data_IF_042584345482
#
_entry.id   IF_042584345482
#
_cell.length_a   1.000
_cell.length_b   1.000
_cell.length_c   1.000
_cell.angle_alpha   90.00
_cell.angle_beta   90.00
_cell.angle_gamma   90.00
#
_symmetry.space_group_name_H-M   'P 1'
#
loop_
_entity.id
_entity.type
_entity.pdbx_description
1 polymer ?
#
# COMPACT_ATOMS: atom_id res chain seq x y z
N UNK A 1 49.01 -49.44 -21.21
CA UNK A 1 48.27 -49.13 -20.09
C UNK A 1 48.31 -48.62 -19.27
N UNK A 2 48.79 -47.19 -19.18
CA UNK A 2 48.91 -46.48 -18.37
C UNK A 2 48.48 -44.61 -19.05
N UNK A 3 48.38 -44.55 -20.33
CA UNK A 3 47.55 -43.35 -21.05
C UNK A 3 46.09 -43.53 -21.08
N UNK A 4 44.99 -44.22 -20.56
CA UNK A 4 44.02 -44.53 -20.40
C UNK A 4 43.54 -43.99 -19.13
N UNK A 5 44.37 -44.34 -18.07
CA UNK A 5 43.82 -43.35 -16.94
C UNK A 5 44.42 -41.66 -16.39
N UNK A 6 44.84 -41.38 -17.79
CA UNK A 6 45.29 -39.96 -17.51
C UNK A 6 43.78 -38.86 -18.20
N UNK A 7 43.29 -39.62 -19.68
CA UNK A 7 42.04 -38.92 -19.53
C UNK A 7 41.11 -39.25 -18.76
N UNK A 8 40.85 -40.16 -18.09
CA UNK A 8 39.92 -40.53 -16.96
C UNK A 8 40.14 -39.10 -16.09
N UNK A 9 40.84 -39.06 -15.70
CA UNK A 9 41.10 -37.77 -14.50
C UNK A 9 40.89 -35.73 -15.16
N UNK A 10 41.04 -36.00 -16.35
CA UNK A 10 40.95 -34.77 -16.71
C UNK A 10 39.43 -34.74 -16.86
N UNK A 11 38.78 -35.12 -17.18
CA UNK A 11 37.26 -35.83 -17.65
C UNK A 11 36.47 -34.86 -16.06
N UNK A 12 36.88 -35.47 -15.15
CA UNK A 12 36.46 -35.24 -13.94
C UNK A 12 36.78 -34.08 -13.37
N UNK A 13 38.09 -33.45 -13.52
CA UNK A 13 38.30 -31.75 -13.25
C UNK A 13 37.41 -30.92 -13.88
N UNK A 14 37.13 -31.36 -15.40
CA UNK A 14 36.01 -30.49 -16.23
C UNK A 14 34.37 -30.58 -15.44
N UNK A 15 34.06 -31.25 -15.12
CA UNK A 15 32.83 -31.45 -14.68
C UNK A 15 32.51 -30.79 -13.18
N UNK A 16 33.64 -30.61 -12.48
CA UNK A 16 33.63 -29.84 -11.21
C UNK A 16 33.78 -28.62 -11.83
N UNK A 17 34.28 -28.07 -12.18
CA UNK A 17 34.11 -26.79 -12.84
C UNK A 17 32.87 -26.05 -13.38
N UNK A 18 32.09 -26.53 -13.98
CA UNK A 18 30.96 -26.53 -14.61
C UNK A 18 29.78 -26.43 -13.26
N UNK A 19 29.80 -27.37 -12.82
CA UNK A 19 29.14 -27.12 -11.65
C UNK A 19 28.46 -25.78 -10.49
N UNK A 20 29.82 -25.19 -10.86
CA UNK A 20 30.24 -24.45 -9.76
C UNK A 20 29.30 -22.80 -10.67
N UNK A 21 29.14 -22.83 -11.91
CA UNK A 21 28.74 -21.77 -12.54
C UNK A 21 27.62 -21.86 -12.62
N UNK A 22 26.39 -22.73 -11.46
CA UNK A 22 25.21 -22.84 -11.83
C UNK A 22 24.18 -22.33 -10.56
N UNK A 23 25.12 -21.41 -9.96
CA UNK A 23 24.39 -20.86 -9.03
C UNK A 23 24.36 -19.18 -9.51
N UNK A 24 22.92 -19.28 -9.80
CA UNK A 24 22.13 -18.99 -11.07
C UNK A 24 22.28 -17.35 -9.70
N UNK A 25 23.26 -16.45 -10.41
CA UNK A 25 23.42 -15.15 -10.50
C UNK A 25 22.48 -14.43 -10.73
N UNK A 26 21.18 -14.34 -9.90
CA UNK A 26 19.98 -13.38 -9.95
C UNK A 26 20.67 -12.40 -10.11
N UNK A 27 20.79 -11.47 -11.19
CA UNK A 27 21.20 -9.76 -11.86
C UNK A 27 20.31 -9.01 -10.80
N UNK A 28 20.78 -8.66 -10.08
CA UNK A 28 19.79 -8.13 -8.18
C UNK A 28 20.32 -6.73 -9.09
N UNK A 29 19.39 -5.73 -9.92
CA UNK A 29 18.92 -4.38 -10.46
C UNK A 29 18.38 -4.00 -8.78
N UNK A 30 19.40 -3.63 -8.07
CA UNK A 30 19.44 -2.65 -6.72
C UNK A 30 18.75 -1.41 -6.86
N UNK A 31 19.11 -0.92 -8.27
CA UNK A 31 18.71 0.41 -8.52
C UNK A 31 16.83 -0.06 -8.64
N UNK A 32 16.40 -0.69 -9.84
CA UNK A 32 15.54 -0.98 -9.91
C UNK A 32 14.45 -1.36 -8.84
N UNK A 33 14.80 -2.16 -7.96
CA UNK A 33 14.05 -2.36 -6.66
C UNK A 33 14.25 -1.51 -5.71
N UNK A 34 15.02 -0.63 -5.67
CA UNK A 34 14.98 0.91 -4.78
C UNK A 34 14.23 1.58 -5.60
N UNK A 35 13.84 1.73 -6.40
CA UNK A 35 12.97 2.72 -7.43
C UNK A 35 11.74 2.19 -7.09
N UNK A 36 11.45 0.91 -7.15
CA UNK A 36 9.97 0.49 -7.17
C UNK A 36 9.50 0.58 -5.67
N UNK A 37 10.23 0.12 -4.54
CA UNK A 37 10.19 0.52 -3.22
C UNK A 37 9.63 1.82 -3.00
N UNK A 38 10.46 2.99 -3.59
CA UNK A 38 10.00 4.36 -3.46
C UNK A 38 8.97 4.20 -3.86
N UNK A 39 8.39 4.27 -5.24
CA UNK A 39 7.47 4.70 -5.56
C UNK A 39 5.98 3.75 -4.95
N UNK A 40 6.17 2.88 -4.35
CA UNK A 40 5.07 2.21 -3.23
C UNK A 40 4.85 2.81 -2.07
N UNK A 41 6.21 3.71 -1.69
CA UNK A 41 6.10 4.34 -0.46
C UNK A 41 5.29 5.72 -0.65
N UNK A 42 6.02 6.14 -1.90
CA UNK A 42 4.95 7.52 -2.43
C UNK A 42 3.39 7.28 -2.48
N UNK A 43 2.96 6.21 -3.13
CA UNK A 43 1.73 5.61 -3.18
C UNK A 43 1.18 5.48 -1.95
N UNK A 44 1.55 4.81 -0.82
CA UNK A 44 1.27 4.85 0.30
C UNK A 44 1.33 5.86 1.59
N UNK A 45 1.98 6.66 1.28
CA UNK A 45 1.84 7.97 2.11
C UNK A 45 1.11 8.75 1.21
N UNK A 46 0.49 9.10 0.06
CA UNK A 46 0.14 9.63 -1.07
C UNK A 46 -1.16 10.66 0.30
N UNK A 47 -1.27 11.59 0.66
CA UNK A 47 -2.28 12.41 1.40
C UNK A 47 -2.55 11.73 2.74
N UNK A 48 -1.20 11.30 3.86
CA UNK A 48 -1.67 10.93 4.60
C UNK A 48 -1.86 12.05 5.45
N UNK A 49 -2.35 12.17 6.70
CA UNK A 49 -2.25 13.35 7.90
C UNK A 49 -1.36 13.82 7.77
N UNK A 50 -1.27 15.06 8.62
CA UNK A 50 0.13 15.32 9.57
C UNK A 50 0.45 14.24 10.83
N UNK A 51 2.04 14.30 10.64
CA UNK A 51 2.41 13.19 12.10
C UNK A 51 1.72 12.21 11.62
N UNK A 52 0.84 11.24 11.25
CA UNK A 52 0.66 9.85 10.70
C UNK A 52 2.12 8.92 10.57
N UNK A 53 2.21 8.23 10.73
CA UNK A 53 3.11 7.47 10.35
C UNK A 53 3.07 5.88 10.16
N UNK A 54 2.87 5.33 8.85
CA UNK A 54 2.46 3.74 8.46
C UNK A 54 3.03 2.99 9.31
N UNK A 55 2.44 1.89 9.67
CA UNK A 55 2.73 1.09 10.18
C UNK A 55 3.39 -0.51 8.86
N UNK A 56 3.79 -1.37 9.78
CA UNK A 56 4.25 -2.34 8.29
C UNK A 56 3.20 -3.57 8.01
N UNK A 57 2.53 -2.98 6.62
CA UNK A 57 1.52 -3.78 6.33
C UNK A 57 0.62 -2.80 6.07
N UNK A 58 -0.59 -2.62 7.11
CA UNK A 58 -1.70 -1.80 6.99
C UNK A 58 -1.68 -0.75 8.21
N UNK A 59 -2.18 0.54 7.90
CA UNK A 59 -2.40 1.17 9.27
C UNK A 59 -1.07 2.30 9.60
N UNK A 60 -1.86 3.17 10.57
CA UNK A 60 -0.72 3.56 10.76
C UNK A 60 -0.65 4.51 12.15
N UNK A 61 0.39 4.91 12.88
CA UNK A 61 -0.07 5.70 13.94
C UNK A 61 0.18 6.80 14.05
N UNK A 62 -0.69 7.41 14.48
CA UNK A 62 -0.57 9.18 14.39
C UNK A 62 -0.33 9.98 16.05
N UNK A 63 0.46 11.23 15.79
CA UNK A 63 0.34 12.04 16.85
C UNK A 63 -0.94 13.01 16.82
N UNK A 64 -1.57 12.86 18.00
CA UNK A 64 -3.05 13.72 17.89
C UNK A 64 -3.10 14.67 18.85
N UNK A 65 -4.17 15.67 19.21
CA UNK A 65 -3.91 16.73 20.62
C UNK A 65 -5.77 16.30 20.79
N UNK A 66 -5.45 15.75 21.75
CA UNK A 66 -6.59 15.47 22.99
C UNK A 66 -6.93 15.97 23.94
N UNK A 67 -7.44 16.97 24.59
CA UNK A 67 -7.63 17.68 25.80
C UNK A 67 -6.43 18.39 26.02
N UNK A 68 -6.06 19.31 24.89
CA UNK A 68 -4.70 19.83 25.43
C UNK A 68 -3.61 18.91 25.08
N UNK A 69 -3.53 17.38 25.04
CA UNK A 69 -2.37 16.63 25.54
C UNK A 69 -1.67 15.56 24.26
N UNK A 70 -0.20 15.51 23.93
CA UNK A 70 -0.33 15.03 22.65
C UNK A 70 -0.57 13.50 23.06
N UNK A 71 -1.27 13.00 22.10
CA UNK A 71 -1.82 11.59 21.96
C UNK A 71 -1.70 10.45 20.86
N UNK A 72 -0.79 9.25 21.11
CA UNK A 72 -0.79 8.29 19.77
C UNK A 72 -1.51 7.63 19.80
N UNK A 73 -2.04 7.65 18.87
CA UNK A 73 -3.95 6.62 18.00
C UNK A 73 -2.85 6.11 16.73
N UNK A 74 -3.19 4.59 16.97
CA UNK A 74 -3.04 3.43 16.10
C UNK A 74 -4.23 3.43 15.07
N UNK A 75 -4.43 3.58 13.85
CA UNK A 75 -5.05 3.12 13.00
C UNK A 75 -5.15 2.01 12.12
N UNK A 76 -5.83 1.00 12.41
CA UNK A 76 -5.70 -0.48 11.60
C UNK A 76 -5.62 -0.37 9.95
N UNK A 77 -6.00 0.87 9.13
CA UNK A 77 -5.84 0.88 8.01
C UNK A 77 -5.54 2.08 6.96
N UNK A 78 -5.14 2.06 6.41
CA UNK A 78 -4.27 2.90 5.27
C UNK A 78 -5.22 4.32 5.31
N UNK A 79 -6.95 3.79 4.75
CA UNK A 79 -7.58 4.52 4.48
C UNK A 79 -7.64 5.62 5.60
N UNK A 80 -8.08 5.36 6.76
CA UNK A 80 -8.18 5.87 8.21
C UNK A 80 -7.08 6.84 8.42
N UNK A 81 -5.24 6.67 7.83
CA UNK A 81 -4.52 7.86 7.60
C UNK A 81 -4.99 8.13 6.80
N UNK A 82 -5.32 8.62 5.90
CA UNK A 82 -5.53 9.73 5.05
C UNK A 82 -6.26 11.14 5.92
N UNK A 83 -6.01 12.21 4.86
CA UNK A 83 -7.21 13.20 5.33
C UNK A 83 -8.33 13.51 4.80
N UNK A 84 -9.16 14.29 4.94
CA UNK A 84 -10.53 13.90 5.04
C UNK A 84 -10.78 14.00 3.73
N UNK A 85 -10.11 15.03 3.07
CA UNK A 85 -10.59 14.97 1.40
C UNK A 85 -9.69 13.97 0.48
N UNK A 86 -8.64 13.19 0.93
CA UNK A 86 -8.21 12.27 0.49
C UNK A 86 -8.95 10.74 0.53
N UNK A 87 -9.25 10.79 1.68
CA UNK A 87 -10.96 9.86 2.13
C UNK A 87 -11.50 9.63 1.55
N UNK A 88 -12.48 10.95 1.29
CA UNK A 88 -13.16 11.47 0.56
C UNK A 88 -13.34 11.02 -0.98
N UNK A 89 -12.07 11.28 -1.27
CA UNK A 89 -12.05 10.88 -2.85
C UNK A 89 -11.95 9.30 -3.15
N UNK A 90 -10.87 8.33 -2.37
CA UNK A 90 -10.88 7.04 -2.37
C UNK A 90 -11.96 6.36 -2.27
N UNK A 91 -12.77 6.85 -1.33
CA UNK A 91 -14.24 6.23 -0.81
C UNK A 91 -14.99 6.61 -2.12
N UNK A 92 -15.20 7.55 -2.90
CA UNK A 92 -15.48 7.84 -4.16
C UNK A 92 -15.51 6.57 -5.45
N UNK A 93 -13.99 6.55 -5.65
CA UNK A 93 -13.80 5.66 -6.75
C UNK A 93 -13.49 4.64 -6.06
N UNK A 94 -13.70 4.11 -5.26
CA UNK A 94 -13.66 2.58 -4.91
C UNK A 94 -14.92 2.23 -4.19
N UNK A 95 -15.84 2.88 -3.71
CA UNK A 95 -16.67 2.10 -2.96
C UNK A 95 -18.06 2.69 -3.19
N UNK A 96 -18.05 4.20 -4.08
CA UNK A 96 -19.34 4.97 -3.57
C UNK A 96 -19.01 5.45 -5.03
N UNK A 97 -18.52 5.14 -6.05
CA UNK A 97 -18.81 5.60 -7.68
C UNK A 97 -19.80 5.53 -8.45
N UNK A 98 -20.69 4.13 -8.27
CA UNK A 98 -22.22 4.28 -8.93
C UNK A 98 -22.65 5.21 -8.40
N UNK A 99 -23.09 5.46 -7.25
CA UNK A 99 -23.97 6.91 -6.83
C UNK A 99 -23.12 7.87 -7.03
N UNK A 100 -22.18 8.28 -7.09
CA UNK A 100 -21.45 9.06 -7.42
C UNK A 100 -21.35 10.04 -8.66
N UNK A 101 -21.48 8.54 -9.69
CA UNK A 101 -21.66 8.73 -11.18
C UNK A 101 -23.01 9.20 -11.50
N UNK A 102 -24.08 8.95 -10.88
CA UNK A 102 -25.01 9.33 -10.72
C UNK A 102 -25.92 10.40 -10.32
N UNK A 103 -25.29 10.81 -9.05
CA UNK A 103 -25.72 12.24 -8.67
C UNK A 103 -24.94 13.39 -9.85
N UNK A 104 -23.56 13.02 -9.87
CA UNK A 104 -22.57 14.06 -10.64
C UNK A 104 -23.24 14.65 -12.22
N UNK A 105 -24.09 13.75 -12.94
CA UNK A 105 -24.24 13.74 -14.36
C UNK A 105 -25.67 15.60 -13.76
N UNK A 106 -26.30 15.06 -12.75
CA UNK A 106 -26.96 16.45 -12.73
C UNK A 106 -26.41 17.71 -11.78
N UNK A 107 -25.11 17.75 -11.51
CA UNK A 107 -24.38 18.69 -10.90
C UNK A 107 -23.99 19.31 -9.36
N UNK A 108 -25.47 19.15 -8.83
CA UNK A 108 -25.46 19.74 -7.26
C UNK A 108 -27.02 19.10 -6.76
N UNK A 109 -26.67 19.07 -5.31
CA UNK A 109 -27.48 19.00 -4.46
C UNK A 109 -28.93 19.37 -4.94
N UNK A 110 -28.83 20.36 -4.58
CA UNK A 110 -30.17 21.51 -5.26
C UNK A 110 -30.91 20.86 -6.56
N UNK A 111 -29.82 20.60 -7.55
CA UNK A 111 -30.46 20.45 -8.48
C UNK A 111 -30.63 19.03 -9.06
N UNK A 112 -30.32 18.24 -8.00
CA UNK A 112 -30.42 16.46 -7.92
C UNK A 112 -31.56 16.09 -7.56
N UNK A 113 -32.03 16.75 -6.75
CA UNK A 113 -33.00 16.26 -5.27
C UNK A 113 -31.86 15.68 -4.63
N UNK A 114 -32.87 15.77 -2.67
CA UNK A 114 -31.89 15.40 -1.77
C UNK A 114 -32.38 14.23 -1.77
N UNK A 115 -33.33 13.49 -2.25
CA UNK A 115 -33.89 11.87 -2.57
C UNK A 115 -32.63 11.10 -3.30
N UNK A 116 -32.43 11.82 -4.12
CA UNK A 116 -31.12 11.11 -5.45
C UNK A 116 -29.55 11.28 -4.75
N UNK A 117 -29.48 12.55 -3.56
CA UNK A 117 -28.18 12.50 -2.80
C UNK A 117 -27.76 11.41 -2.07
N UNK A 118 -29.38 11.36 -0.97
CA UNK A 118 -29.13 10.08 0.13
C UNK A 118 -28.17 9.06 0.05
N UNK A 119 -28.14 8.48 -1.28
CA UNK A 119 -27.63 6.95 -0.97
C UNK A 119 -25.85 7.07 -1.27
N UNK A 120 -25.80 8.52 -2.14
CA UNK A 120 -24.24 8.98 -2.08
C UNK A 120 -24.12 9.57 -0.34
N UNK A 121 -24.84 10.37 0.08
CA UNK A 121 -24.36 10.52 1.48
C UNK A 121 -23.93 9.35 2.27
N UNK A 122 -25.58 8.52 2.58
CA UNK A 122 -25.27 7.30 3.36
C UNK A 122 -23.82 6.35 2.90
N UNK A 123 -23.43 6.20 2.12
CA UNK A 123 -22.25 5.68 1.09
C UNK A 123 -21.25 6.43 1.93
N UNK A 124 -20.91 7.46 1.67
CA UNK A 124 -19.92 8.29 2.30
C UNK A 124 -19.71 8.55 3.53
N UNK A 125 -21.08 8.26 4.10
CA UNK A 125 -20.97 8.28 6.00
C UNK A 125 -20.17 7.38 6.17
N UNK A 126 -20.86 5.86 5.84
CA UNK A 126 -20.57 4.47 6.16
C UNK A 126 -19.07 4.71 5.81
N UNK A 127 -18.63 4.83 4.68
CA UNK A 127 -16.94 5.03 4.38
C UNK A 127 -15.64 5.83 4.98
N UNK A 128 -16.17 6.89 5.56
CA UNK A 128 -15.20 7.94 6.04
C UNK A 128 -15.39 7.29 7.32
N UNK A 129 -15.64 6.59 7.82
CA UNK A 129 -15.85 6.07 9.48
C UNK A 129 -14.37 5.51 10.01
N UNK A 130 -13.82 6.70 11.19
CA UNK A 130 -12.90 6.11 11.71
C UNK A 130 -12.96 4.86 12.70
N UNK A 131 -12.18 4.37 12.82
CA UNK A 131 -12.43 3.40 13.80
C UNK A 131 -10.71 2.88 14.25
N UNK A 132 -10.32 4.24 15.76
CA UNK A 132 -9.27 3.82 16.07
C UNK A 132 -8.89 2.51 16.55
N UNK A 133 -7.78 1.91 17.03
CA UNK A 133 -7.90 0.67 17.81
C UNK A 133 -7.62 1.07 19.22
N UNK A 134 -8.74 0.24 19.80
CA UNK A 134 -8.16 0.04 21.56
C UNK A 134 -7.15 0.35 21.83
N UNK A 135 -7.32 1.47 22.75
CA UNK A 135 -6.04 1.75 23.43
C UNK A 135 -5.75 0.73 24.58
N UNK A 136 -4.87 -0.13 24.32
CA UNK A 136 -4.15 -0.75 25.39
C UNK A 136 -3.68 -0.36 26.60
N UNK A 137 -4.58 -0.08 28.05
CA UNK A 137 -3.81 0.31 29.00
C UNK A 137 -3.40 -0.88 30.12
#
# INVERSE_FOLDING_TARGET
>A
MKLICLFALVIATSALRIQKLAASKKDYDFKAEKEAVIAELDQRFDGYREHCYPLPGDGCRCQETENGAKVSKEYKSDLECKTDEKRQRLCEDKQCNKEFKSINRCQTKEKCGQDKWAPYESCLKECMKIRPLPSNK
#
